data_IF_929759092601
#
_entry.id   IF_929759092601
#
_cell.length_a   1.000
_cell.length_b   1.000
_cell.length_c   1.000
_cell.angle_alpha   90.00
_cell.angle_beta   90.00
_cell.angle_gamma   90.00
#
_symmetry.space_group_name_H-M   'P 1'
#
loop_
_entity.id
_entity.type
_entity.pdbx_description
1 polymer ?
#
# COMPACT_ATOMS: atom_id res chain seq x y z
N UNK A 1 -3.60 -5.51 -19.18
CA UNK A 1 -4.87 -5.78 -17.87
C UNK A 1 -5.63 -4.66 -18.04
N UNK A 2 -6.98 -4.27 -18.30
CA UNK A 2 -7.56 -3.19 -18.27
C UNK A 2 -7.61 -2.95 -16.60
N UNK A 3 -7.70 -3.53 -15.81
CA UNK A 3 -8.13 -3.41 -14.34
C UNK A 3 -7.00 -2.76 -13.56
N UNK A 4 -6.04 -3.10 -13.12
CA UNK A 4 -5.30 -1.97 -12.85
C UNK A 4 -3.89 -2.22 -13.04
N UNK A 5 -2.99 -1.53 -12.46
CA UNK A 5 -1.73 -1.59 -12.76
C UNK A 5 -0.97 -0.86 -11.02
N UNK A 6 0.33 -1.14 -11.34
CA UNK A 6 0.67 -0.94 -9.82
C UNK A 6 2.55 -1.00 -10.66
N UNK A 7 3.26 -0.07 -9.27
CA UNK A 7 4.68 0.47 -9.74
C UNK A 7 5.69 -0.89 -8.58
N UNK A 8 6.74 -1.04 -9.04
CA UNK A 8 7.84 -1.66 -8.31
C UNK A 8 8.88 -1.54 -8.59
N UNK A 9 9.63 -0.21 -8.09
CA UNK A 9 10.72 -0.21 -8.24
C UNK A 9 12.45 -0.49 -7.89
N UNK A 10 12.12 -2.05 -6.95
CA UNK A 10 12.74 -2.50 -6.54
C UNK A 10 14.05 -3.21 -7.14
N UNK A 11 15.25 -3.72 -7.07
CA UNK A 11 16.11 -2.32 -6.16
C UNK A 11 16.55 -1.18 -7.10
N UNK A 12 16.33 -0.78 -8.06
CA UNK A 12 16.80 -0.15 -9.05
C UNK A 12 15.96 0.16 -10.44
N UNK A 13 14.80 0.00 -10.27
CA UNK A 13 14.19 0.31 -11.65
C UNK A 13 13.45 1.20 -11.19
N UNK A 14 13.95 2.23 -10.67
CA UNK A 14 12.99 3.84 -10.88
C UNK A 14 12.96 4.56 -12.05
N UNK A 15 14.17 4.13 -12.56
CA UNK A 15 15.13 4.44 -13.99
C UNK A 15 14.35 4.10 -15.64
N UNK A 16 13.37 3.07 -15.20
CA UNK A 16 12.49 2.39 -16.51
C UNK A 16 11.30 3.11 -16.78
N UNK A 17 10.75 3.69 -15.38
CA UNK A 17 9.40 4.75 -15.13
C UNK A 17 9.95 6.20 -15.34
N UNK A 18 11.26 7.12 -14.42
CA UNK A 18 11.25 8.48 -15.00
C UNK A 18 12.33 8.58 -14.72
N UNK A 19 13.52 9.63 -15.80
CA UNK A 19 14.92 10.07 -15.71
C UNK A 19 14.69 9.96 -14.08
N UNK A 20 16.25 9.20 -13.45
CA UNK A 20 16.69 9.79 -12.16
C UNK A 20 17.84 9.69 -11.73
N UNK A 21 18.70 9.85 -11.08
CA UNK A 21 19.85 8.93 -10.33
C UNK A 21 18.83 7.66 -8.97
N UNK A 22 18.96 6.21 -10.09
CA UNK A 22 18.45 5.82 -9.11
C UNK A 22 19.45 5.39 -7.99
N UNK A 23 19.75 5.61 -7.19
CA UNK A 23 20.32 5.04 -5.68
C UNK A 23 19.82 5.42 -4.50
N UNK A 24 19.92 4.75 -3.52
CA UNK A 24 19.10 4.57 -2.74
C UNK A 24 19.09 5.46 -1.11
N UNK A 25 20.40 6.20 -1.71
CA UNK A 25 21.04 7.16 -0.66
C UNK A 25 20.71 8.94 -1.26
N UNK A 26 20.43 8.94 -2.68
CA UNK A 26 19.90 9.72 -3.03
C UNK A 26 18.46 10.02 -3.34
N UNK A 27 17.74 10.84 -1.89
CA UNK A 27 16.37 10.61 -1.74
C UNK A 27 16.14 11.72 -2.33
N UNK A 28 14.14 11.77 -2.88
CA UNK A 28 14.10 13.21 -3.18
C UNK A 28 12.28 13.21 -3.00
N UNK A 29 11.92 14.38 -2.89
CA UNK A 29 10.29 14.76 -2.95
C UNK A 29 9.52 14.31 -4.13
N UNK A 30 8.78 13.58 -4.12
CA UNK A 30 7.88 13.14 -4.97
C UNK A 30 6.69 13.58 -5.15
N UNK A 31 6.11 14.75 -6.27
CA UNK A 31 4.52 15.24 -6.15
C UNK A 31 4.29 14.32 -7.23
N UNK A 32 3.31 13.73 -7.47
CA UNK A 32 2.41 13.12 -8.47
C UNK A 32 1.11 13.44 -9.03
N UNK A 33 0.88 13.47 -10.17
CA UNK A 33 -0.37 13.05 -10.70
C UNK A 33 -1.23 12.45 -11.66
N UNK A 34 -2.32 11.67 -11.40
CA UNK A 34 -2.87 10.59 -11.88
C UNK A 34 -3.58 11.07 -12.52
N UNK A 35 -3.96 10.82 -14.51
CA UNK A 35 -4.90 11.13 -15.22
C UNK A 35 -5.46 9.51 -15.21
N UNK A 36 -6.86 9.35 -14.79
CA UNK A 36 -7.14 7.92 -14.34
C UNK A 36 -8.80 7.75 -14.92
N UNK A 37 -9.38 6.62 -15.68
CA UNK A 37 -10.23 6.46 -16.06
C UNK A 37 -11.32 6.72 -14.63
N UNK A 38 -12.17 7.52 -14.73
CA UNK A 38 -13.74 8.00 -13.54
C UNK A 38 -13.93 6.68 -12.59
N UNK A 39 -13.98 5.82 -12.97
CA UNK A 39 -14.28 4.39 -11.86
C UNK A 39 -13.04 3.94 -11.44
N UNK A 40 -11.79 4.13 -11.52
CA UNK A 40 -10.65 3.49 -10.87
C UNK A 40 -10.37 4.79 -9.93
N UNK A 41 -9.62 3.61 -8.92
CA UNK A 41 -9.35 4.21 -7.54
C UNK A 41 -7.39 4.49 -7.63
N UNK A 42 -6.80 5.23 -7.18
CA UNK A 42 -5.32 5.64 -7.08
C UNK A 42 -5.40 5.50 -5.82
N UNK A 43 -3.89 4.83 -4.93
CA UNK A 43 -3.39 4.63 -3.72
C UNK A 43 -1.59 5.48 -4.43
N UNK A 44 -1.25 5.92 -3.80
CA UNK A 44 0.34 6.41 -3.17
C UNK A 44 1.03 6.84 -2.08
N UNK A 45 2.01 6.87 -2.31
CA UNK A 45 3.03 7.16 -1.00
C UNK A 45 2.22 8.66 -0.30
N UNK A 46 1.94 9.49 -0.78
CA UNK A 46 1.24 10.63 -0.08
C UNK A 46 -0.37 10.60 -0.37
N UNK A 47 -1.20 11.62 0.96
CA UNK A 47 -2.32 11.30 0.51
C UNK A 47 -3.09 12.39 -1.03
N UNK A 48 -4.24 11.87 -0.86
CA UNK A 48 -5.05 12.95 -2.40
C UNK A 48 -5.12 13.78 -1.55
N UNK A 49 -4.62 15.32 -2.38
CA UNK A 49 -4.49 16.52 -2.18
C UNK A 49 -5.82 16.96 -2.75
N UNK A 50 -6.52 16.09 -4.02
CA UNK A 50 -7.61 17.09 -4.67
C UNK A 50 -7.78 15.67 -5.72
N UNK A 51 -9.08 15.81 -6.27
CA UNK A 51 -9.78 15.01 -7.55
C UNK A 51 -10.58 15.90 -7.90
N UNK A 52 -10.15 15.95 -9.65
CA UNK A 52 -11.29 16.57 -10.61
C UNK A 52 -11.54 15.82 -11.92
N UNK A 53 -12.83 15.52 -11.64
CA UNK A 53 -13.72 15.24 -13.03
C UNK A 53 -13.44 15.46 -14.41
N UNK A 54 -13.46 14.92 -15.20
CA UNK A 54 -12.97 15.78 -16.94
C UNK A 54 -13.60 14.49 -17.96
N UNK A 55 -14.75 14.65 -19.02
CA UNK A 55 -14.64 13.95 -19.89
C UNK A 55 -14.55 12.12 -19.60
N UNK A 56 -15.19 11.97 -18.53
CA UNK A 56 -15.38 10.16 -18.17
C UNK A 56 -13.61 9.90 -17.28
N UNK A 57 -12.89 10.87 -17.13
CA UNK A 57 -11.74 10.76 -16.56
C UNK A 57 -11.86 11.34 -15.13
N UNK A 58 -10.78 11.10 -14.44
CA UNK A 58 -10.72 11.46 -12.99
C UNK A 58 -8.90 12.30 -12.91
N UNK A 59 -8.48 13.54 -12.90
CA UNK A 59 -7.02 13.75 -12.32
C UNK A 59 -6.88 14.20 -10.99
N UNK A 60 -6.17 13.14 -10.48
CA UNK A 60 -5.93 13.18 -9.20
C UNK A 60 -4.68 13.85 -8.89
N UNK A 61 -4.40 14.60 -7.75
CA UNK A 61 -3.30 15.09 -7.20
C UNK A 61 -2.95 14.46 -5.90
N UNK A 62 -1.84 14.06 -5.63
CA UNK A 62 -1.49 13.91 -4.30
C UNK A 62 -0.30 14.75 -3.66
N UNK A 63 -0.34 14.95 -2.61
CA UNK A 63 0.64 16.17 -1.51
C UNK A 63 2.18 15.68 -2.23
N UNK A 64 2.84 16.16 -2.26
CA UNK A 64 4.18 15.96 -1.78
C UNK A 64 4.54 15.02 -0.68
N UNK A 65 5.28 14.20 -0.87
CA UNK A 65 5.95 12.76 -0.45
C UNK A 65 6.53 13.64 0.67
N UNK A 66 7.43 13.36 1.64
CA UNK A 66 8.65 13.35 2.26
C UNK A 66 9.78 12.91 1.63
N UNK A 67 11.02 12.90 2.01
CA UNK A 67 12.27 12.75 0.79
C UNK A 67 12.20 11.31 1.17
N UNK A 68 12.10 10.10 0.12
CA UNK A 68 12.13 9.01 0.00
C UNK A 68 13.50 8.73 -1.00
N UNK A 69 13.54 7.53 -0.93
CA UNK A 69 14.58 6.25 -2.15
C UNK A 69 13.72 6.16 -2.93
N UNK A 70 14.40 6.43 -4.63
CA UNK A 70 13.91 6.15 -5.53
C UNK A 70 13.00 4.69 -5.73
N UNK A 71 13.11 3.93 -5.42
CA UNK A 71 12.72 2.21 -5.03
C UNK A 71 11.18 2.44 -4.33
N UNK A 72 11.15 3.00 -3.59
CA UNK A 72 10.27 3.38 -2.10
C UNK A 72 8.96 3.89 -2.71
N UNK A 73 9.50 4.92 -4.11
CA UNK A 73 8.38 5.45 -4.75
C UNK A 73 7.46 4.74 -5.51
N UNK A 74 5.81 5.08 -4.78
CA UNK A 74 4.66 3.79 -5.60
C UNK A 74 3.45 4.68 -5.98
N UNK A 75 2.87 4.23 -6.96
CA UNK A 75 1.53 4.32 -7.00
C UNK A 75 0.93 3.39 -7.62
N UNK A 76 -0.53 2.89 -7.40
CA UNK A 76 -1.43 1.85 -7.68
C UNK A 76 -2.57 2.54 -8.19
N UNK A 77 -3.18 2.16 -9.51
CA UNK A 77 -4.42 2.60 -9.50
C UNK A 77 -5.06 1.19 -10.57
N UNK A 78 -6.65 1.79 -10.55
CA UNK A 78 -7.45 0.35 -10.66
C UNK A 78 -8.81 0.41 -10.37
N UNK A 79 -9.56 -0.79 -10.77
CA UNK A 79 -10.79 -1.12 -10.20
C UNK A 79 -10.54 -2.08 -8.73
N UNK A 80 -10.37 -1.15 -7.68
CA UNK A 80 -10.16 -1.54 -6.06
C UNK A 80 -11.46 -1.02 -5.59
N UNK A 81 -11.83 -2.49 -4.41
CA UNK A 81 -12.73 -2.38 -3.18
C UNK A 81 -11.70 -2.11 -2.23
N UNK A 82 -12.78 -1.05 -1.30
CA UNK A 82 -11.82 -0.48 -0.36
C UNK A 82 -12.81 -0.83 1.10
N UNK A 83 -12.14 -1.25 2.65
CA UNK A 83 -12.20 -0.82 3.57
C UNK A 83 -11.59 -0.35 4.39
N UNK A 84 -11.56 0.66 5.06
CA UNK A 84 -10.75 1.26 6.54
C UNK A 84 -11.18 1.09 7.65
N UNK A 85 -10.11 1.11 8.60
CA UNK A 85 -10.64 1.06 10.13
C UNK A 85 -9.37 2.06 10.58
N UNK A 86 -10.37 2.83 12.13
CA UNK A 86 -9.77 3.64 12.38
C UNK A 86 -9.42 3.11 13.78
N UNK A 87 -8.34 3.54 14.60
CA UNK A 87 -8.18 2.83 15.81
C UNK A 87 -7.16 4.37 16.60
N UNK A 88 -7.35 4.51 18.01
CA UNK A 88 -6.46 5.89 18.28
C UNK A 88 -5.99 6.45 17.67
N UNK A 89 -6.99 7.51 16.98
CA UNK A 89 -7.08 8.73 15.93
C UNK A 89 -6.19 8.73 14.38
N UNK A 90 -5.80 6.92 14.33
CA UNK A 90 -5.07 6.61 13.25
C UNK A 90 -6.32 5.72 12.03
N UNK A 91 -6.37 6.30 10.70
CA UNK A 91 -6.82 5.31 10.31
C UNK A 91 -6.11 4.70 9.00
N UNK A 92 -6.40 3.46 8.92
CA UNK A 92 -5.52 2.86 7.97
C UNK A 92 -6.96 2.05 6.43
N UNK A 93 -6.64 2.53 5.38
CA UNK A 93 -7.50 1.96 4.07
C UNK A 93 -6.75 0.53 3.69
N UNK A 94 -7.63 -0.30 3.50
CA UNK A 94 -7.14 -1.44 2.91
C UNK A 94 -7.59 -1.83 1.22
N UNK A 95 -7.50 -1.65 0.61
CA UNK A 95 -7.54 -1.69 -1.19
C UNK A 95 -7.02 -3.40 -1.32
N UNK A 96 -8.27 -3.79 -1.87
CA UNK A 96 -8.39 -5.11 -2.37
C UNK A 96 -9.17 -5.80 -4.04
N UNK A 97 -8.87 -6.62 -4.14
CA UNK A 97 -10.17 -7.28 -4.99
C UNK A 97 -10.62 -8.60 -5.28
N UNK A 98 -10.21 -9.33 -3.73
CA UNK A 98 -10.87 -10.46 -3.37
C UNK A 98 -12.15 -10.26 -3.56
N UNK A 99 -12.90 -11.36 -4.05
CA UNK A 99 -14.72 -11.24 -4.29
C UNK A 99 -15.14 -12.50 -3.21
N UNK A 100 -14.27 -13.28 -2.69
CA UNK A 100 -14.72 -14.53 -1.72
C UNK A 100 -15.02 -13.67 -0.66
N UNK A 101 -15.93 -13.48 -0.22
CA UNK A 101 -16.60 -13.22 1.01
C UNK A 101 -16.12 -14.09 2.39
N UNK A 102 -15.98 -14.98 2.23
CA UNK A 102 -14.63 -15.71 3.37
C UNK A 102 -13.61 -15.34 3.62
N UNK A 103 -13.25 -14.77 2.69
CA UNK A 103 -11.53 -14.67 2.36
C UNK A 103 -11.85 -12.66 2.81
N UNK A 104 -12.81 -12.14 2.46
CA UNK A 104 -12.67 -10.73 2.65
C UNK A 104 -12.80 -10.79 4.37
N UNK A 105 -13.58 -11.34 4.82
CA UNK A 105 -14.38 -11.53 5.76
C UNK A 105 -12.68 -11.33 6.80
N UNK A 106 -11.53 -11.95 6.53
CA UNK A 106 -10.35 -11.70 7.20
C UNK A 106 -9.80 -10.16 7.47
N UNK A 107 -10.41 -9.22 6.64
CA UNK A 107 -10.43 -8.13 7.13
C UNK A 107 -10.04 -7.44 8.64
N UNK A 108 -10.93 -7.78 9.42
CA UNK A 108 -10.61 -7.74 10.50
C UNK A 108 -9.47 -8.35 11.32
N UNK A 109 -8.91 -9.43 10.81
CA UNK A 109 -7.89 -10.22 11.74
C UNK A 109 -6.58 -9.55 11.17
N UNK A 110 -6.71 -9.01 9.84
CA UNK A 110 -5.42 -8.33 8.55
C UNK A 110 -5.47 -7.00 9.76
N UNK A 111 -6.71 -5.82 10.15
CA UNK A 111 -6.58 -4.73 10.44
C UNK A 111 -6.08 -5.17 12.15
N UNK A 112 -6.08 -5.55 13.20
CA UNK A 112 -6.05 -6.38 13.71
C UNK A 112 -4.25 -6.63 14.21
N UNK A 113 -3.48 -7.30 13.07
CA UNK A 113 -2.35 -7.26 13.03
C UNK A 113 -1.42 -6.13 12.60
N UNK A 114 -2.08 -5.58 11.63
CA UNK A 114 -1.64 -4.12 11.11
C UNK A 114 -1.17 -3.36 12.54
N UNK A 115 -2.64 -3.14 12.89
CA UNK A 115 -2.36 -2.05 13.99
C UNK A 115 -1.33 -2.37 15.48
N UNK A 116 -1.82 -3.93 15.69
CA UNK A 116 -0.84 -4.39 16.56
C UNK A 116 0.77 -3.96 16.37
N UNK A 117 1.16 -4.36 14.86
CA UNK A 117 2.39 -4.44 14.56
C UNK A 117 2.91 -3.08 14.74
N UNK A 118 2.19 -1.93 14.11
CA UNK A 118 2.53 -0.33 14.02
C UNK A 118 2.99 0.36 15.82
N UNK A 119 1.66 -0.52 16.70
CA UNK A 119 1.89 0.46 17.93
C UNK A 119 2.80 -0.41 18.47
N UNK A 120 3.43 -1.93 18.76
CA UNK A 120 4.24 -2.80 18.64
C UNK A 120 5.93 -2.10 18.57
N UNK A 121 5.94 -1.52 17.22
CA UNK A 121 7.02 -1.07 16.82
C UNK A 121 7.53 0.53 17.15
N UNK A 122 6.11 1.19 17.45
CA UNK A 122 6.26 2.59 17.93
C UNK A 122 6.62 2.32 19.92
N UNK A 123 6.02 1.08 20.39
CA UNK A 123 6.43 1.35 21.72
C UNK A 123 7.89 0.69 21.62
N UNK A 124 8.24 -0.08 20.77
CA UNK A 124 9.44 -0.21 20.98
C UNK A 124 10.80 0.26 20.87
N UNK A 125 10.66 1.44 19.59
CA UNK A 125 11.91 2.06 18.50
C UNK A 125 11.31 3.55 19.65
N UNK A 126 10.40 3.77 20.40
CA UNK A 126 9.96 5.40 21.11
C UNK A 126 9.83 6.33 19.49
N UNK A 127 9.70 5.71 18.50
CA UNK A 127 9.45 6.84 17.42
C UNK A 127 8.12 6.47 16.88
N UNK A 128 7.02 7.09 16.49
CA UNK A 128 5.70 7.32 16.07
C UNK A 128 6.12 7.25 14.40
N UNK A 129 4.58 6.35 14.01
CA UNK A 129 5.17 6.44 12.54
C UNK A 129 5.03 7.57 11.66
N UNK A 130 6.06 7.71 10.95
CA UNK A 130 6.55 8.93 10.47
C UNK A 130 5.89 9.85 9.44
N UNK A 131 5.38 8.92 8.57
CA UNK A 131 4.22 9.01 8.10
C UNK A 131 2.88 9.52 7.97
N UNK A 132 2.57 10.12 7.08
CA UNK A 132 1.30 10.56 7.44
C UNK A 132 -0.36 9.35 7.35
N UNK A 133 -0.13 8.57 6.31
CA UNK A 133 -0.52 7.49 6.32
C UNK A 133 -0.28 6.55 6.61
N UNK A 134 -0.52 5.40 6.66
CA UNK A 134 -0.36 3.66 6.04
C UNK A 134 -1.85 3.24 5.72
N UNK A 135 -1.79 2.57 4.00
CA UNK A 135 -3.10 2.50 3.52
C UNK A 135 -1.76 0.59 3.19
N UNK A 136 -2.76 -0.28 2.78
CA UNK A 136 -2.54 -1.46 2.42
C UNK A 136 -3.32 -1.80 1.48
N UNK A 137 -1.88 -2.12 0.20
CA UNK A 137 -2.70 -3.00 -1.24
C UNK A 137 -2.13 -3.94 -1.91
N UNK A 138 -3.47 -4.88 -1.56
CA UNK A 138 -3.30 -6.31 -1.75
C UNK A 138 -3.62 -6.77 -2.80
N UNK A 139 -2.51 -6.67 -3.34
CA UNK A 139 -2.17 -7.23 -5.14
C UNK A 139 -2.19 -8.16 -5.63
N UNK A 140 -3.11 -8.68 -6.75
CA UNK A 140 -3.48 -10.25 -7.31
C UNK A 140 -2.32 -10.57 -7.81
N UNK A 141 -1.55 -11.71 -7.33
CA UNK A 141 -0.20 -11.75 -7.76
C UNK A 141 1.06 -11.21 -7.91
N UNK A 142 0.76 -10.48 -6.69
CA UNK A 142 2.11 -9.82 -6.29
C UNK A 142 3.44 -10.73 -6.30
N UNK A 143 4.46 -10.01 -7.15
CA UNK A 143 5.84 -11.39 -6.90
C UNK A 143 6.78 -11.22 -5.55
N UNK A 144 6.30 -10.54 -4.89
CA UNK A 144 7.17 -10.80 -3.64
C UNK A 144 5.76 -10.65 -2.50
N UNK A 145 6.37 -11.48 -1.22
CA UNK A 145 5.47 -11.38 0.18
C UNK A 145 4.67 -10.23 0.16
N UNK A 146 5.25 -8.79 0.79
CA UNK A 146 5.27 -7.55 0.50
C UNK A 146 6.01 -6.82 -0.14
N UNK A 147 5.86 -5.10 0.08
CA UNK A 147 6.84 -4.43 0.02
C UNK A 147 6.83 -2.77 0.86
N UNK A 148 7.90 -2.50 1.45
CA UNK A 148 7.91 -1.56 2.53
C UNK A 148 7.55 0.13 1.78
N UNK A 149 6.55 0.20 1.34
CA UNK A 149 6.40 1.42 0.47
C UNK A 149 5.57 2.83 1.19
N UNK A 150 6.30 3.61 1.73
CA UNK A 150 5.92 4.50 2.91
C UNK A 150 4.18 4.60 2.54
N UNK A 151 3.63 4.47 2.91
CA UNK A 151 1.95 5.31 3.14
C UNK A 151 1.18 4.45 2.56
N UNK A 152 1.80 3.66 1.73
CA UNK A 152 1.45 2.41 0.27
C UNK A 152 1.88 1.25 0.42
N UNK A 153 1.52 0.86 1.59
CA UNK A 153 2.20 -0.94 1.86
C UNK A 153 1.75 -1.67 0.56
N UNK A 154 1.96 -2.54 -0.36
CA UNK A 154 1.86 -3.64 -1.24
C UNK A 154 2.33 -4.94 -0.65
N UNK A 155 1.15 -5.76 -0.90
CA UNK A 155 1.17 -7.22 -0.23
C UNK A 155 0.36 -8.13 -1.40
N UNK A 156 1.41 -9.28 -1.09
CA UNK A 156 0.52 -10.50 -1.80
C UNK A 156 -0.98 -11.08 -1.22
N UNK A 157 -1.56 -11.32 -2.33
CA UNK A 157 -3.51 -11.89 -2.06
C UNK A 157 -3.52 -12.97 -1.35
N UNK A 158 -2.30 -13.86 -2.12
CA UNK A 158 -2.29 -15.59 -1.18
C UNK A 158 -1.65 -15.23 -0.12
N UNK A 159 -0.79 -14.22 0.14
CA UNK A 159 -0.37 -14.22 1.48
C UNK A 159 -1.20 -13.45 2.33
N UNK A 160 -2.43 -12.57 2.18
CA UNK A 160 -3.13 -11.72 2.72
C UNK A 160 -4.44 -12.62 3.22
N UNK A 161 -4.91 -12.69 1.82
CA UNK A 161 -6.29 -13.83 2.12
C UNK A 161 -5.96 -15.12 2.10
N UNK A 162 -5.92 -15.90 3.44
CA UNK A 162 -5.90 -17.13 3.25
C UNK A 162 -6.87 -18.55 3.42
N UNK A 163 -6.39 -19.42 3.30
CA UNK A 163 -6.94 -20.34 2.64
C UNK A 163 -8.40 -20.73 3.44
N UNK A 164 -9.80 -21.32 3.76
CA UNK A 164 -10.88 -21.55 5.01
C UNK A 164 -10.54 -22.17 5.95
N UNK A 165 -9.27 -22.66 6.02
CA UNK A 165 -8.73 -23.85 7.27
C UNK A 165 -7.30 -23.29 7.15
N UNK A 166 -6.62 -22.33 7.30
CA UNK A 166 -5.32 -22.03 7.57
C UNK A 166 -4.55 -22.39 8.61
N UNK A 167 -3.51 -22.96 8.52
CA UNK A 167 -2.58 -23.54 9.32
C UNK A 167 -2.13 -22.29 10.47
N UNK A 168 -1.99 -22.93 11.60
CA UNK A 168 -1.08 -22.04 12.46
C UNK A 168 0.34 -21.35 11.80
N UNK A 169 1.31 -22.10 10.91
CA UNK A 169 2.24 -21.82 10.16
C UNK A 169 1.62 -20.51 9.36
N UNK A 170 0.82 -20.73 8.64
CA UNK A 170 0.04 -19.72 7.80
C UNK A 170 0.25 -18.55 8.18
N UNK A 171 -1.13 -18.53 9.40
CA UNK A 171 -1.73 -17.41 9.75
C UNK A 171 -0.18 -16.63 11.00
N UNK A 172 0.57 -17.54 11.22
CA UNK A 172 1.69 -16.86 11.74
C UNK A 172 2.52 -15.83 10.51
N UNK A 173 2.67 -17.18 9.34
CA UNK A 173 3.52 -16.22 8.27
C UNK A 173 2.60 -15.06 7.72
N UNK A 174 1.52 -14.87 8.07
CA UNK A 174 1.14 -13.77 7.60
C UNK A 174 1.18 -12.40 8.46
N UNK A 175 1.21 -12.62 9.91
CA UNK A 175 1.73 -12.05 10.82
C UNK A 175 2.56 -11.27 11.00
N UNK A 176 4.31 -12.41 10.21
CA UNK A 176 5.63 -12.04 10.45
C UNK A 176 5.45 -11.02 8.71
N UNK A 177 5.20 -11.57 7.94
CA UNK A 177 4.90 -10.65 6.69
C UNK A 177 4.38 -8.85 7.03
N UNK A 178 3.55 -9.26 7.66
CA UNK A 178 2.89 -7.44 8.00
C UNK A 178 4.22 -6.43 8.91
N UNK A 179 4.16 -7.56 10.14
CA UNK A 179 5.48 -7.00 10.82
C UNK A 179 6.83 -6.54 10.24
N UNK A 180 7.02 -7.59 9.67
CA UNK A 180 8.33 -6.79 8.11
C UNK A 180 7.95 -5.76 7.62
N UNK A 181 7.04 -5.55 6.70
CA UNK A 181 6.54 -4.50 5.88
C UNK A 181 6.32 -3.21 6.88
N UNK A 182 6.00 -3.79 8.17
CA UNK A 182 5.63 -1.87 8.60
C UNK A 182 7.22 -1.55 9.23
N UNK A 183 8.09 -2.41 9.23
CA UNK A 183 9.13 -1.84 9.98
C UNK A 183 10.41 -0.76 9.05
#
# INVERSE_FOLDING_TARGET
>A
NDEFLYTLLVPERARTLFPCFDQPDMKAVFTLQLDIPEQWVAVANAAVESETLHEGRKLIAFQPTQPLSTYLFSFVAGKWQQLAESRDGKTIVMYYRETDPQKVAQHTIIFDQVFASLKWLEDYTGIPYPFDKYDLVIVPGFQFGGMEHPGAVLYNDKRMFLGPHPTIEEELGRMELIAHETT
#
